data_IF_891829686745
#
_entry.id   IF_891829686745
#
_cell.length_a   1.000
_cell.length_b   1.000
_cell.length_c   1.000
_cell.angle_alpha   90.00
_cell.angle_beta   90.00
_cell.angle_gamma   90.00
#
_symmetry.space_group_name_H-M   'P 1'
#
loop_
_entity.id
_entity.type
_entity.pdbx_description
1 polymer ?
#
# COMPACT_ATOMS: atom_id res chain seq x y z
N UNK A 1 -39.97 -34.86 3.66
CA UNK A 1 -40.30 -33.99 2.61
C UNK A 1 -39.73 -34.02 1.48
N UNK A 2 -39.36 -34.86 0.43
CA UNK A 2 -39.29 -34.66 -1.00
C UNK A 2 -39.76 -33.76 -1.62
N UNK A 3 -39.60 -32.48 -2.32
CA UNK A 3 -40.78 -32.03 -2.89
C UNK A 3 -40.28 -32.54 -4.37
N UNK A 4 -41.53 -33.23 -4.77
CA UNK A 4 -41.70 -33.85 -5.90
C UNK A 4 -41.10 -32.71 -7.03
N UNK A 5 -40.64 -32.68 -7.80
CA UNK A 5 -40.10 -32.12 -9.06
C UNK A 5 -39.42 -31.29 -8.55
N UNK A 6 -38.88 -30.98 -7.56
CA UNK A 6 -37.69 -30.07 -7.72
C UNK A 6 -36.47 -30.52 -7.13
N UNK A 7 -35.71 -30.06 -8.63
CA UNK A 7 -34.43 -30.32 -9.35
C UNK A 7 -33.36 -29.81 -8.64
N UNK A 8 -32.80 -29.22 -7.22
CA UNK A 8 -31.82 -28.22 -7.11
C UNK A 8 -30.90 -28.71 -7.72
N UNK A 9 -30.53 -29.18 -8.60
CA UNK A 9 -28.88 -29.49 -9.64
C UNK A 9 -29.11 -28.30 -10.46
N UNK A 10 -30.37 -29.02 -10.98
CA UNK A 10 -30.85 -28.10 -12.69
C UNK A 10 -31.01 -26.89 -12.09
N UNK A 11 -31.95 -26.40 -10.65
CA UNK A 11 -31.91 -24.78 -10.93
C UNK A 11 -30.67 -24.62 -10.45
N UNK A 12 -29.44 -24.61 -9.73
CA UNK A 12 -28.10 -23.97 -9.58
C UNK A 12 -27.58 -23.83 -10.72
N UNK A 13 -27.96 -24.92 -11.78
CA UNK A 13 -26.96 -24.75 -12.78
C UNK A 13 -27.73 -23.78 -14.04
N UNK A 14 -29.01 -23.56 -13.41
CA UNK A 14 -29.37 -22.02 -14.45
C UNK A 14 -29.12 -20.89 -13.62
N UNK A 15 -29.22 -20.72 -12.44
CA UNK A 15 -28.18 -19.47 -11.17
C UNK A 15 -27.15 -19.60 -11.97
N UNK A 16 -26.13 -20.67 -11.76
CA UNK A 16 -24.96 -20.05 -12.35
C UNK A 16 -25.16 -19.40 -13.75
N UNK A 17 -25.54 -19.96 -14.81
CA UNK A 17 -25.92 -19.38 -15.86
C UNK A 17 -26.08 -17.95 -15.90
N UNK A 18 -27.35 -17.83 -14.89
CA UNK A 18 -27.62 -16.09 -14.79
C UNK A 18 -26.23 -15.18 -14.69
N UNK A 19 -25.58 -15.80 -13.62
CA UNK A 19 -24.82 -15.03 -12.84
C UNK A 19 -23.75 -14.74 -13.91
N UNK A 20 -23.29 -15.69 -14.61
CA UNK A 20 -22.06 -15.80 -15.60
C UNK A 20 -22.35 -14.61 -17.10
N UNK A 21 -23.75 -14.73 -17.57
CA UNK A 21 -24.58 -14.03 -18.37
C UNK A 21 -24.58 -12.38 -17.87
N UNK A 22 -25.15 -12.34 -16.61
CA UNK A 22 -25.09 -10.75 -16.25
C UNK A 22 -23.90 -10.63 -15.94
N UNK A 23 -22.57 -11.45 -15.10
CA UNK A 23 -21.04 -10.76 -15.31
C UNK A 23 -20.70 -10.58 -16.70
N UNK A 24 -20.69 -11.32 -17.69
CA UNK A 24 -20.38 -11.29 -18.98
C UNK A 24 -20.81 -9.72 -19.72
N UNK A 25 -22.56 -9.47 -19.42
CA UNK A 25 -22.44 -8.25 -19.61
C UNK A 25 -22.22 -6.64 -19.17
N UNK A 26 -21.96 -7.21 -17.29
CA UNK A 26 -21.34 -5.85 -16.73
C UNK A 26 -20.14 -6.09 -17.29
N UNK A 27 -19.51 -6.76 -18.23
CA UNK A 27 -17.82 -6.62 -18.17
C UNK A 27 -17.92 -5.89 -19.58
N UNK A 28 -19.18 -6.13 -20.69
CA UNK A 28 -18.97 -5.20 -21.49
C UNK A 28 -19.64 -3.88 -21.21
N UNK A 29 -20.18 -3.87 -20.30
CA UNK A 29 -20.95 -2.74 -20.20
C UNK A 29 -19.73 -1.35 -19.40
N UNK A 30 -19.11 -2.13 -18.73
CA UNK A 30 -17.84 -1.48 -17.87
C UNK A 30 -17.09 -0.19 -18.57
N UNK A 31 -16.78 -0.67 -19.68
CA UNK A 31 -16.12 0.91 -20.63
C UNK A 31 -16.85 1.62 -20.78
N UNK A 32 -18.33 1.77 -21.14
CA UNK A 32 -19.10 2.93 -21.11
C UNK A 32 -18.96 3.66 -20.23
N UNK A 33 -19.56 2.84 -18.56
CA UNK A 33 -18.91 3.53 -17.04
C UNK A 33 -17.73 4.36 -16.99
N UNK A 34 -16.92 3.64 -17.42
CA UNK A 34 -15.61 4.01 -17.18
C UNK A 34 -15.47 5.40 -17.98
N UNK A 35 -15.80 5.26 -18.98
CA UNK A 35 -15.47 6.53 -20.42
C UNK A 35 -16.51 7.69 -19.70
N UNK A 36 -17.67 7.20 -18.99
CA UNK A 36 -18.35 8.49 -18.54
C UNK A 36 -17.84 9.13 -17.33
N UNK A 37 -17.55 7.98 -16.51
CA UNK A 37 -17.00 8.63 -15.67
C UNK A 37 -15.32 9.57 -15.49
N UNK A 38 -14.93 9.63 -16.54
CA UNK A 38 -13.87 10.14 -17.02
C UNK A 38 -13.82 11.46 -18.08
N UNK A 39 -14.73 11.43 -18.42
CA UNK A 39 -15.27 12.35 -19.70
C UNK A 39 -14.95 13.92 -19.79
N UNK A 40 -14.77 14.49 -18.26
CA UNK A 40 -14.49 15.41 -18.24
C UNK A 40 -12.74 15.85 -18.03
N UNK A 41 -11.92 14.64 -17.69
CA UNK A 41 -10.48 15.01 -17.97
C UNK A 41 -9.87 15.40 -18.95
N UNK A 42 -9.29 16.82 -18.77
CA UNK A 42 -8.55 17.55 -19.80
C UNK A 42 -7.34 16.86 -19.53
N UNK A 43 -6.86 16.45 -21.09
CA UNK A 43 -5.66 16.02 -21.26
C UNK A 43 -4.98 17.18 -22.54
N UNK A 44 -5.28 18.15 -22.87
CA UNK A 44 -4.82 19.70 -23.46
C UNK A 44 -3.13 19.41 -22.40
N UNK A 45 -3.19 19.71 -21.14
CA UNK A 45 -2.05 20.23 -21.10
C UNK A 45 -1.27 19.29 -19.29
N UNK A 46 -0.64 19.42 -18.81
CA UNK A 46 0.11 18.58 -17.48
C UNK A 46 -0.80 19.47 -16.62
N UNK A 47 -1.21 20.81 -16.47
CA UNK A 47 -1.70 21.75 -15.62
C UNK A 47 -2.98 21.51 -15.79
N UNK A 48 -3.69 21.89 -16.80
CA UNK A 48 -4.92 20.87 -17.10
C UNK A 48 -5.25 19.78 -17.01
N UNK A 49 -4.82 18.73 -16.89
CA UNK A 49 -4.83 17.26 -16.18
C UNK A 49 -4.59 17.52 -14.64
N UNK A 50 -3.51 18.33 -14.22
CA UNK A 50 -3.78 18.48 -12.86
C UNK A 50 -5.03 18.79 -11.95
N UNK A 51 -5.19 19.81 -12.49
CA UNK A 51 -6.76 20.46 -12.26
C UNK A 51 -7.72 19.58 -12.26
N UNK A 52 -8.27 18.74 -13.53
CA UNK A 52 -9.33 18.26 -13.74
C UNK A 52 -9.33 16.82 -13.15
N UNK A 53 -7.94 16.23 -13.16
CA UNK A 53 -7.78 14.90 -12.43
C UNK A 53 -7.89 14.97 -10.96
N UNK A 54 -8.18 15.95 -10.01
CA UNK A 54 -8.22 16.43 -8.73
C UNK A 54 -9.65 15.60 -8.27
N UNK A 55 -10.37 15.91 -8.38
CA UNK A 55 -12.15 15.97 -8.32
C UNK A 55 -11.94 13.76 -8.38
N UNK A 56 -11.61 13.23 -9.32
CA UNK A 56 -11.34 11.71 -9.23
C UNK A 56 -10.48 11.48 -8.14
N UNK A 57 -9.51 12.16 -8.00
CA UNK A 57 -8.69 11.59 -7.27
C UNK A 57 -9.29 11.68 -5.33
N UNK A 58 -9.67 12.89 -5.57
CA UNK A 58 -10.92 13.04 -3.77
C UNK A 58 -11.56 11.78 -4.18
N UNK A 59 -12.46 11.44 -5.01
CA UNK A 59 -13.58 10.43 -5.25
C UNK A 59 -12.85 9.24 -4.94
N UNK A 60 -11.79 8.55 -5.42
CA UNK A 60 -11.08 7.34 -5.02
C UNK A 60 -10.68 7.29 -3.59
N UNK A 61 -10.05 8.73 -3.20
CA UNK A 61 -9.39 8.45 -1.65
C UNK A 61 -10.87 8.07 -0.61
N UNK A 62 -11.79 9.40 -0.75
CA UNK A 62 -13.22 9.52 0.24
C UNK A 62 -13.86 8.07 -0.15
N UNK A 63 -14.33 7.87 -1.17
CA UNK A 63 -15.71 6.40 -2.00
C UNK A 63 -15.26 5.38 -2.16
N UNK A 64 -14.03 5.23 -2.85
CA UNK A 64 -13.67 3.62 -2.99
C UNK A 64 -12.57 3.13 -2.53
N UNK A 65 -11.28 3.82 -1.79
CA UNK A 65 -10.67 3.32 -0.74
C UNK A 65 -10.65 3.77 0.33
N UNK A 66 -11.16 4.90 0.63
CA UNK A 66 -11.61 5.58 2.24
C UNK A 66 -10.58 5.79 2.74
N UNK A 67 -10.16 6.89 3.59
CA UNK A 67 -9.57 7.07 4.24
C UNK A 67 -9.79 7.85 5.88
N UNK A 68 -9.01 7.74 6.69
CA UNK A 68 -9.34 8.00 8.19
C UNK A 68 -9.32 9.43 8.53
N UNK A 69 -9.64 10.15 9.30
CA UNK A 69 -9.76 11.17 9.99
C UNK A 69 -8.24 11.95 10.23
N UNK A 70 -7.51 12.87 10.21
CA UNK A 70 -6.27 13.15 10.43
C UNK A 70 -6.61 13.51 11.97
N UNK A 71 -7.81 14.10 12.65
CA UNK A 71 -8.04 13.33 13.91
C UNK A 71 -7.56 11.98 14.56
N UNK A 72 -7.31 11.10 14.10
CA UNK A 72 -7.14 9.76 14.75
C UNK A 72 -5.92 9.44 15.07
N UNK A 73 -4.49 10.28 14.02
CA UNK A 73 -3.28 10.21 14.26
C UNK A 73 -2.91 10.23 15.81
N UNK A 74 -2.21 9.66 16.41
CA UNK A 74 -1.54 9.66 17.60
C UNK A 74 0.11 9.90 17.41
N UNK A 75 0.73 10.71 18.52
CA UNK A 75 2.16 11.20 18.20
C UNK A 75 3.09 9.33 18.12
N UNK A 76 4.14 9.61 17.26
CA UNK A 76 4.57 7.81 16.51
C UNK A 76 5.35 7.56 16.98
N UNK A 77 5.55 7.56 18.70
CA UNK A 77 6.74 7.33 19.87
C UNK A 77 7.42 6.05 19.17
N UNK A 78 8.47 6.41 18.45
CA UNK A 78 9.14 5.58 17.33
C UNK A 78 10.21 4.68 18.57
N UNK A 79 9.99 3.11 18.45
CA UNK A 79 10.36 2.31 18.89
C UNK A 79 11.72 1.37 18.13
N UNK A 80 12.83 1.32 18.62
CA UNK A 80 13.56 0.41 17.42
C UNK A 80 14.75 -0.45 18.06
N UNK A 81 15.05 -1.76 17.51
CA UNK A 81 15.98 -2.76 17.68
C UNK A 81 16.90 -3.00 17.03
N UNK A 82 17.98 -3.52 16.86
CA UNK A 82 18.83 -4.17 15.80
C UNK A 82 18.57 -5.54 15.66
N UNK A 83 18.39 -5.70 14.83
CA UNK A 83 17.31 -6.94 14.59
C UNK A 83 18.68 -8.23 13.20
N UNK A 84 19.77 -7.05 12.18
CA UNK A 84 20.29 -7.49 11.38
C UNK A 84 21.54 -6.71 10.99
N UNK A 85 22.89 -6.96 11.49
CA UNK A 85 23.89 -6.19 11.05
C UNK A 85 24.60 -6.95 10.25
N UNK A 86 24.72 -6.00 8.47
CA UNK A 86 25.28 -6.52 7.19
C UNK A 86 26.53 -5.52 7.34
N UNK A 87 27.69 -5.87 6.27
CA UNK A 87 28.84 -5.44 6.02
C UNK A 87 29.00 -3.66 5.96
N UNK A 88 27.40 -3.38 5.53
CA UNK A 88 27.31 -1.98 4.55
C UNK A 88 26.05 -1.32 5.43
N UNK A 89 25.02 -1.74 5.84
CA UNK A 89 24.15 -1.32 6.09
C UNK A 89 23.67 -1.86 7.80
N UNK A 90 22.61 -1.73 8.59
CA UNK A 90 22.34 -2.25 9.66
C UNK A 90 20.88 -2.15 9.37
N UNK A 91 19.92 -3.39 10.31
CA UNK A 91 18.38 -3.36 9.79
C UNK A 91 17.90 -3.40 11.46
N UNK A 92 16.65 -2.35 11.44
CA UNK A 92 16.39 -1.92 12.75
C UNK A 92 15.09 -2.39 12.51
N UNK A 93 14.34 -3.36 13.35
CA UNK A 93 12.89 -3.24 13.89
C UNK A 93 12.33 -2.06 13.99
N UNK A 94 11.21 -1.55 13.50
CA UNK A 94 10.97 0.12 14.13
C UNK A 94 9.40 -0.31 14.34
N UNK A 95 8.64 0.07 15.21
CA UNK A 95 7.44 0.24 15.90
C UNK A 95 7.02 1.93 15.79
N UNK A 96 5.62 2.19 15.24
CA UNK A 96 5.70 3.64 14.87
C UNK A 96 3.79 3.69 15.80
N UNK A 97 3.67 4.55 16.52
CA UNK A 97 2.06 4.25 16.48
C UNK A 97 1.51 5.41 16.20
N UNK A 98 0.20 4.76 15.65
CA UNK A 98 -0.46 5.25 13.99
C UNK A 98 -1.81 6.08 14.92
N UNK A 99 -2.88 5.15 15.53
CA UNK A 99 -3.88 5.53 15.85
C UNK A 99 -3.63 4.92 17.21
N UNK A 100 -4.88 5.15 18.04
CA UNK A 100 -5.14 4.45 19.42
C UNK A 100 -4.99 3.21 19.24
N UNK A 101 -3.79 2.46 19.85
CA UNK A 101 -4.00 0.83 19.92
C UNK A 101 -3.44 0.00 18.51
N UNK A 102 -3.60 1.29 17.60
CA UNK A 102 -2.77 0.56 16.24
C UNK A 102 -1.41 1.32 16.57
N UNK A 103 -0.60 0.26 15.49
CA UNK A 103 0.90 0.98 15.15
C UNK A 103 1.30 0.73 13.76
N UNK A 104 1.94 0.55 13.48
CA UNK A 104 3.04 0.42 12.61
C UNK A 104 4.29 -0.49 12.82
N UNK A 105 4.96 -1.28 11.95
CA UNK A 105 5.81 -1.98 12.38
C UNK A 105 6.79 -2.51 10.93
N UNK A 106 8.04 -2.51 11.26
CA UNK A 106 8.92 -3.11 9.85
C UNK A 106 10.20 -3.24 10.09
N UNK A 107 10.57 -3.45 8.68
CA UNK A 107 12.05 -3.05 8.99
C UNK A 107 12.72 -2.27 8.58
N UNK A 108 13.62 -1.35 9.13
CA UNK A 108 14.41 0.26 9.07
C UNK A 108 15.76 0.17 8.37
N UNK A 109 16.47 -0.25 7.17
CA UNK A 109 17.88 -0.43 6.53
C UNK A 109 18.24 1.23 6.97
N UNK A 110 19.45 1.26 7.82
CA UNK A 110 20.18 2.62 7.58
C UNK A 110 22.01 1.93 6.89
N UNK A 111 22.33 2.94 5.81
CA UNK A 111 23.43 2.69 5.49
C UNK A 111 24.24 2.91 6.91
N UNK A 112 25.48 1.82 6.94
CA UNK A 112 26.61 2.16 7.95
C UNK A 112 27.55 3.10 7.66
N UNK A 113 27.39 4.23 6.51
CA UNK A 113 28.24 5.37 6.21
C UNK A 113 27.60 6.65 6.48
N UNK A 114 26.24 7.02 6.79
CA UNK A 114 25.92 8.10 7.15
C UNK A 114 26.68 9.15 8.21
N UNK A 115 26.37 10.24 7.18
CA UNK A 115 27.22 11.16 8.10
C UNK A 115 26.43 12.49 8.28
N UNK A 116 26.85 13.12 9.27
CA UNK A 116 26.47 14.46 9.70
C UNK A 116 26.31 15.23 8.14
N UNK A 117 24.89 15.79 7.99
CA UNK A 117 24.65 16.23 6.65
C UNK A 117 23.70 15.64 5.29
N UNK A 118 24.46 14.36 5.35
CA UNK A 118 23.62 13.35 4.47
C UNK A 118 22.62 13.45 4.08
N UNK A 119 21.64 13.57 3.02
CA UNK A 119 20.46 13.74 3.17
C UNK A 119 20.11 12.53 2.04
N UNK A 120 19.95 11.28 2.32
CA UNK A 120 19.49 9.87 1.65
C UNK A 120 17.96 10.06 1.18
N UNK A 121 17.90 9.39 -0.03
CA UNK A 121 16.44 8.66 -0.46
C UNK A 121 15.94 7.48 0.27
N UNK A 122 14.73 7.80 0.14
CA UNK A 122 13.90 6.37 1.06
C UNK A 122 13.22 5.74 0.00
N UNK A 123 13.31 4.52 0.42
CA UNK A 123 12.30 3.61 -0.55
C UNK A 123 11.69 2.55 0.41
N UNK A 124 10.31 2.76 0.34
CA UNK A 124 9.52 1.61 1.02
C UNK A 124 9.57 0.09 -0.07
N UNK A 125 9.94 -0.77 0.81
CA UNK A 125 10.22 -2.11 0.21
C UNK A 125 8.74 -2.78 0.72
N UNK A 126 7.78 -3.03 -0.35
CA UNK A 126 6.65 -3.85 0.30
C UNK A 126 6.62 -5.31 -0.41
N UNK A 127 6.24 -6.02 0.85
CA UNK A 127 6.32 -7.27 0.59
C UNK A 127 4.40 -7.97 -0.07
N UNK A 128 4.97 -9.21 -0.64
CA UNK A 128 3.64 -9.48 -1.05
C UNK A 128 2.83 -10.49 -0.23
N UNK A 129 1.54 -11.32 -0.67
CA UNK A 129 1.24 -11.80 0.63
C UNK A 129 1.63 -12.83 0.95
N UNK A 130 1.68 -13.12 1.89
CA UNK A 130 2.57 -14.36 3.10
C UNK A 130 3.85 -13.90 3.24
N UNK A 131 4.28 -12.58 2.49
CA UNK A 131 5.53 -12.14 2.76
C UNK A 131 5.45 -11.51 4.25
N UNK A 132 6.96 -10.85 4.76
CA UNK A 132 7.13 -10.16 5.37
C UNK A 132 8.89 -9.52 5.76
N UNK A 133 8.84 -8.29 6.54
CA UNK A 133 10.06 -7.60 6.33
C UNK A 133 10.97 -8.30 6.17
N UNK A 134 11.27 -9.43 7.12
CA UNK A 134 12.85 -9.98 7.48
C UNK A 134 13.35 -10.46 5.86
N UNK A 135 11.79 -11.15 5.01
CA UNK A 135 11.76 -11.93 3.47
C UNK A 135 12.45 -10.82 2.47
N UNK A 136 11.77 -9.56 2.82
CA UNK A 136 12.19 -8.63 1.80
C UNK A 136 13.48 -8.20 1.65
N UNK A 137 14.08 -7.93 3.12
CA UNK A 137 15.18 -7.48 3.55
C UNK A 137 16.28 -8.01 3.66
N UNK A 138 16.52 -9.42 4.19
CA UNK A 138 17.67 -10.42 4.41
C UNK A 138 17.31 -11.78 4.05
N UNK A 139 18.85 -12.24 3.32
CA UNK A 139 18.31 -13.51 2.72
C UNK A 139 18.51 -13.67 1.42
N UNK A 140 18.29 -14.89 0.65
CA UNK A 140 18.05 -14.92 -0.91
C UNK A 140 16.73 -15.91 -1.13
N UNK A 141 15.97 -15.17 -0.47
CA UNK A 141 14.34 -15.49 -0.66
C UNK A 141 13.97 -15.81 -2.20
N UNK A 142 13.55 -16.64 -2.62
CA UNK A 142 13.71 -16.53 -4.38
C UNK A 142 12.72 -15.30 -5.22
N UNK A 143 11.57 -15.20 -4.14
CA UNK A 143 10.77 -13.92 -4.66
C UNK A 143 11.25 -12.95 -4.67
N UNK A 144 11.96 -12.33 -3.28
CA UNK A 144 12.35 -11.12 -3.35
C UNK A 144 13.73 -10.97 -3.30
N UNK A 145 14.64 -11.91 -2.68
CA UNK A 145 16.08 -12.05 -3.05
C UNK A 145 16.74 -10.60 -1.98
N UNK A 146 16.02 -10.53 -1.25
CA UNK A 146 16.56 -9.14 -0.04
C UNK A 146 16.65 -7.90 -1.08
N UNK A 147 15.60 -7.75 -1.53
CA UNK A 147 15.91 -6.05 -2.19
C UNK A 147 16.27 -5.34 -1.09
N UNK A 148 15.39 -5.02 -0.55
CA UNK A 148 15.39 -4.01 0.75
C UNK A 148 16.69 -3.68 1.05
N UNK A 149 17.56 -5.17 1.76
CA UNK A 149 19.30 -4.92 1.91
C UNK A 149 19.95 -4.51 0.61
N UNK A 150 19.71 -5.00 -0.31
CA UNK A 150 20.31 -4.45 -1.87
C UNK A 150 20.54 -3.23 -2.23
N UNK A 151 19.32 -2.60 -2.00
CA UNK A 151 18.92 -0.92 -2.10
C UNK A 151 19.68 -0.32 -0.69
N UNK A 152 19.76 -0.75 0.37
CA UNK A 152 20.42 0.05 1.47
C UNK A 152 22.39 -0.04 1.14
N UNK A 153 22.79 -1.12 0.85
CA UNK A 153 24.13 -1.60 0.22
C UNK A 153 24.30 -0.44 -0.92
N UNK A 154 23.57 0.21 -1.51
CA UNK A 154 23.48 1.24 -2.30
C UNK A 154 23.64 2.78 -2.40
N UNK A 155 23.36 2.56 -0.53
CA UNK A 155 23.08 4.06 -0.36
C UNK A 155 22.08 4.67 0.05
N UNK A 156 20.98 4.27 -0.29
CA UNK A 156 19.50 4.23 0.17
C UNK A 156 18.76 3.72 1.71
N UNK A 157 18.12 4.71 2.51
CA UNK A 157 17.56 4.64 3.72
C UNK A 157 16.68 3.44 3.10
N UNK A 158 15.91 2.40 3.42
CA UNK A 158 14.73 1.36 2.70
C UNK A 158 14.15 1.14 4.35
N UNK A 159 12.85 1.07 3.93
CA UNK A 159 11.69 0.72 5.18
C UNK A 159 11.16 -0.31 4.74
N UNK A 160 11.19 -1.77 4.95
CA UNK A 160 10.42 -3.08 5.01
C UNK A 160 9.41 -3.18 5.31
N UNK A 161 8.00 -1.98 5.25
CA UNK A 161 6.52 -2.46 6.03
C UNK A 161 6.56 -3.81 6.13
N UNK A 162 5.10 -4.51 7.49
CA UNK A 162 4.51 -5.59 7.58
C UNK A 162 3.23 -5.21 7.49
N UNK A 163 2.75 -5.50 6.44
CA UNK A 163 1.18 -5.32 5.46
C UNK A 163 0.67 -6.22 5.75
N UNK A 164 -0.88 -6.32 6.65
CA UNK A 164 -1.57 -7.53 6.71
C UNK A 164 -2.67 -7.20 5.93
N UNK A 165 -2.38 -9.07 4.81
CA UNK A 165 -3.70 -8.62 3.40
C UNK A 165 -4.17 -10.60 4.20
N UNK A 166 -4.67 -9.96 5.25
CA UNK A 166 -5.98 -10.72 5.84
C UNK A 166 -7.46 -10.42 5.46
N UNK A 167 -8.32 -11.46 4.75
CA UNK A 167 -9.77 -11.67 4.71
C UNK A 167 -10.28 -11.00 5.86
N UNK A 168 -10.03 -11.13 6.89
CA UNK A 168 -10.60 -10.68 8.13
C UNK A 168 -10.60 -9.21 8.33
N UNK A 169 -9.41 -8.14 7.71
CA UNK A 169 -9.31 -7.24 7.64
C UNK A 169 -10.04 -6.48 6.28
N UNK A 170 -10.15 -7.07 5.12
CA UNK A 170 -10.59 -6.69 4.66
C UNK A 170 -12.39 -6.12 4.90
N UNK A 171 -12.95 -7.48 5.42
CA UNK A 171 -13.99 -7.47 5.75
C UNK A 171 -14.79 -6.40 6.67
N UNK A 172 -13.33 -6.40 7.48
CA UNK A 172 -13.70 -5.20 9.05
C UNK A 172 -13.65 -3.89 8.26
N UNK A 173 -12.89 -3.57 7.82
CA UNK A 173 -12.54 -2.24 6.51
C UNK A 173 -14.23 -1.73 5.75
N UNK A 174 -14.04 -2.74 5.20
CA UNK A 174 -15.64 -2.89 4.07
C UNK A 174 -16.82 -2.00 4.88
N UNK A 175 -16.99 -2.61 5.66
CA UNK A 175 -18.21 -2.53 6.62
C UNK A 175 -18.32 -0.71 7.36
N UNK A 176 -17.21 -0.59 7.18
CA UNK A 176 -17.03 1.43 7.30
C UNK A 176 -16.32 2.06 6.18
N UNK A 177 -17.01 1.74 5.44
CA UNK A 177 -16.31 2.28 4.14
C UNK A 177 -15.02 2.60 4.00
N UNK A 178 -14.32 1.80 4.74
CA UNK A 178 -12.97 1.56 4.21
C UNK A 178 -12.09 0.57 4.10
N UNK A 179 -10.97 0.53 3.05
CA UNK A 179 -10.42 -0.73 2.69
C UNK A 179 -9.54 -1.20 3.40
N UNK A 180 -9.00 -2.12 3.50
CA UNK A 180 -7.20 -2.36 4.04
C UNK A 180 -5.96 -1.67 3.71
N UNK A 181 -6.42 -1.34 2.55
CA UNK A 181 -5.59 0.00 2.30
C UNK A 181 -5.62 1.36 2.80
N UNK A 182 -6.64 1.69 3.65
CA UNK A 182 -6.78 2.95 4.38
C UNK A 182 -5.89 2.83 5.71
N UNK A 183 -6.54 1.47 6.18
CA UNK A 183 -4.98 1.01 7.47
C UNK A 183 -3.78 1.30 6.97
N UNK A 184 -2.90 0.60 5.64
CA UNK A 184 -2.05 0.36 5.03
C UNK A 184 -1.67 1.69 5.16
N UNK A 185 -2.12 2.85 4.37
CA UNK A 185 -1.96 4.10 3.79
C UNK A 185 -1.64 5.28 5.50
N UNK A 186 -2.73 4.58 6.30
CA UNK A 186 -2.19 5.55 7.62
C UNK A 186 -1.27 5.29 8.13
N UNK A 187 -0.16 3.82 8.30
CA UNK A 187 0.77 3.62 8.53
C UNK A 187 1.74 4.04 7.92
N UNK A 188 1.72 3.96 6.71
CA UNK A 188 2.91 4.70 5.70
C UNK A 188 3.12 6.14 5.60
N UNK A 189 2.18 7.06 5.87
CA UNK A 189 1.89 8.24 6.18
C UNK A 189 2.40 8.73 7.56
N UNK A 190 2.15 8.07 8.33
CA UNK A 190 2.41 8.04 9.84
C UNK A 190 4.36 8.00 9.87
N UNK A 191 4.68 6.55 9.23
CA UNK A 191 6.29 6.47 8.97
C UNK A 191 6.90 7.77 8.07
N UNK A 192 6.41 7.95 7.49
CA UNK A 192 6.67 9.07 6.32
C UNK A 192 6.67 10.20 7.15
N UNK A 193 5.64 10.63 8.05
CA UNK A 193 5.84 12.00 8.44
C UNK A 193 7.01 12.03 9.64
N UNK A 194 7.37 10.78 10.01
CA UNK A 194 8.33 10.51 11.14
C UNK A 194 9.83 10.79 10.66
N UNK A 195 9.64 9.97 9.43
CA UNK A 195 10.90 9.68 8.62
C UNK A 195 11.66 11.17 8.05
N UNK A 196 10.61 12.19 8.26
CA UNK A 196 10.69 13.38 7.55
C UNK A 196 11.44 13.92 8.33
N UNK A 197 11.25 13.93 9.56
CA UNK A 197 11.83 14.62 10.38
C UNK A 197 13.24 14.23 11.07
N UNK A 198 14.12 13.05 10.59
CA UNK A 198 15.10 12.69 10.34
C UNK A 198 16.30 13.59 9.43
N UNK A 199 17.34 14.01 10.33
CA UNK A 199 18.38 15.06 9.87
C UNK A 199 18.93 14.43 8.53
N UNK A 200 18.94 12.83 8.15
CA UNK A 200 19.69 12.33 7.41
C UNK A 200 18.77 11.47 6.14
N UNK A 201 17.47 12.14 6.41
CA UNK A 201 16.52 11.92 5.67
C UNK A 201 16.20 13.28 4.15
N UNK A 202 16.17 12.62 3.01
CA UNK A 202 15.54 13.71 1.70
C UNK A 202 14.14 13.62 2.25
N UNK A 203 13.23 14.69 2.16
CA UNK A 203 11.84 14.49 2.89
C UNK A 203 11.44 14.25 1.57
N UNK A 204 11.95 14.97 0.20
CA UNK A 204 10.88 14.84 -0.94
C UNK A 204 11.34 13.56 -2.26
N UNK A 205 12.59 13.04 -1.26
CA UNK A 205 12.79 11.73 -2.11
C UNK A 205 12.52 10.24 -1.70
N UNK A 206 11.21 10.09 -1.42
CA UNK A 206 10.61 8.78 -0.90
C UNK A 206 9.81 8.00 -2.61
N UNK A 207 10.20 6.88 -2.49
CA UNK A 207 9.71 6.11 -3.08
C UNK A 207 9.00 4.64 -2.47
N UNK A 208 8.10 4.37 -2.95
CA UNK A 208 7.18 2.63 -2.73
C UNK A 208 8.33 1.56 -3.92
N UNK A 209 8.32 0.54 -3.75
CA UNK A 209 8.70 -0.16 -4.68
C UNK A 209 7.92 -1.51 -3.88
N UNK A 210 6.79 -2.05 -4.60
CA UNK A 210 6.31 -3.72 -3.91
C UNK A 210 6.26 -4.60 -4.89
N UNK A 211 5.86 -5.92 -4.55
CA UNK A 211 5.91 -6.98 -5.46
C UNK A 211 4.40 -7.46 -5.50
N UNK A 212 3.64 -8.67 -6.24
CA UNK A 212 2.60 -9.33 -6.16
C UNK A 212 1.52 -8.11 -4.99
N UNK A 213 0.68 -8.81 -3.77
CA UNK A 213 0.19 -7.47 -3.19
C UNK A 213 0.98 -6.33 -2.84
N UNK A 214 2.25 -6.30 -2.94
CA UNK A 214 3.28 -5.14 -2.65
C UNK A 214 2.76 -3.90 -3.46
N UNK A 215 2.80 -5.26 -5.37
CA UNK A 215 2.97 -4.27 -6.00
C UNK A 215 1.39 -3.58 -5.90
N UNK A 216 0.05 -4.60 -6.08
CA UNK A 216 -1.30 -3.81 -5.68
C UNK A 216 -1.23 -2.63 -4.47
N UNK A 217 0.14 -2.80 -3.74
CA UNK A 217 -0.39 -1.37 -2.36
C UNK A 217 0.34 -0.13 -3.63
N UNK A 218 1.69 -0.51 -4.08
CA UNK A 218 2.33 0.29 -4.78
C UNK A 218 1.24 1.40 -5.74
N UNK A 219 0.22 0.38 -6.68
CA UNK A 219 -0.45 1.38 -7.67
C UNK A 219 -1.58 1.93 -6.67
N UNK A 220 -2.11 1.65 -5.36
CA UNK A 220 -3.03 2.49 -4.55
C UNK A 220 -2.86 3.39 -3.42
N UNK A 221 -1.61 3.19 -2.92
CA UNK A 221 -1.43 4.46 -2.02
C UNK A 221 -1.35 5.65 -2.59
N UNK A 222 -0.36 5.31 -3.38
CA UNK A 222 -0.17 7.27 -3.99
C UNK A 222 -1.20 8.28 -4.40
N UNK A 223 -2.19 7.54 -4.16
CA UNK A 223 -3.74 8.49 -3.79
C UNK A 223 -4.56 8.73 -2.97
N UNK A 224 -3.50 7.61 -1.70
CA UNK A 224 -3.96 8.29 -0.46
C UNK A 224 -2.55 8.90 0.29
N UNK A 225 -1.23 8.63 -0.10
CA UNK A 225 -0.25 9.04 0.58
C UNK A 225 0.49 10.04 -0.64
N UNK A 226 0.56 11.22 -0.71
CA UNK A 226 0.98 12.18 -1.48
C UNK A 226 2.32 12.17 -1.73
N UNK A 227 3.09 11.89 -0.26
CA UNK A 227 4.45 12.26 -0.37
C UNK A 227 5.34 11.24 -0.95
N UNK A 228 5.20 10.19 -2.10
CA UNK A 228 5.83 9.48 -3.05
C UNK A 228 6.02 9.44 -4.11
N UNK A 229 7.16 10.33 -4.48
CA UNK A 229 7.61 10.67 -6.00
C UNK A 229 7.78 9.76 -6.73
N UNK A 230 7.92 8.25 -6.32
CA UNK A 230 8.06 7.21 -7.48
C UNK A 230 7.46 5.96 -7.02
N UNK A 231 6.49 5.47 -7.86
CA UNK A 231 6.10 4.09 -7.50
C UNK A 231 6.86 2.74 -8.35
N UNK A 232 6.78 1.65 -7.86
CA UNK A 232 7.43 0.58 -8.47
C UNK A 232 6.95 -1.12 -8.43
#
# INVERSE_FOLDING_TARGET
YQRRGWDGAARQAIHHQQIDRYYQWLLGESSHVRRAFIEDLNTESIDAYMKSVGPHREHCRREILGIFPESHFVEPRPRTRVVHKAPTWTAYELVLDVFQGTHSYGYLNLPNDLKPGDRRPVVFCQHGGGGNPRMVTVGDNPTYRGFAGKLAERGFITYAPLSLYADAIVRRCNVIGKTQYSVIAAQYQQVIRWLKTLPFVHPDRIGLYGLSWGGKTAMRLPILVPDFSLTI
#
